data_IF_181734508349
#
_entry.id   IF_181734508349
#
_cell.length_a   1.000
_cell.length_b   1.000
_cell.length_c   1.000
_cell.angle_alpha   90.00
_cell.angle_beta   90.00
_cell.angle_gamma   90.00
#
_symmetry.space_group_name_H-M   'P 1'
#
loop_
_entity.id
_entity.type
_entity.pdbx_description
1 polymer ?
#
# COMPACT_ATOMS: atom_id res chain seq x y z
N UNK A 1 -8.97 -3.29 20.86
CA UNK A 1 -7.41 -4.15 20.93
C UNK A 1 -6.30 -2.83 20.67
N UNK A 2 -5.42 -3.08 21.32
CA UNK A 2 -4.50 -1.53 21.24
C UNK A 2 -3.17 -1.87 20.10
N UNK A 3 -3.51 -1.01 18.92
CA UNK A 3 -2.12 -1.27 17.82
C UNK A 3 -1.35 -0.01 17.32
N UNK A 4 -1.88 1.13 18.03
CA UNK A 4 -0.73 2.25 17.31
C UNK A 4 -1.27 3.81 18.59
N UNK A 5 -0.58 3.22 19.76
CA UNK A 5 -1.41 4.52 20.85
C UNK A 5 -0.59 5.49 20.32
N UNK A 6 -0.16 5.92 19.47
CA UNK A 6 0.71 7.11 19.12
C UNK A 6 0.97 7.06 17.57
N UNK A 7 -0.27 6.82 16.89
CA UNK A 7 -0.13 7.23 15.44
C UNK A 7 -0.19 8.39 15.06
N UNK A 8 0.98 9.01 14.64
CA UNK A 8 1.42 10.50 14.46
C UNK A 8 1.37 11.03 13.08
N UNK A 9 1.18 12.15 12.66
CA UNK A 9 1.37 12.53 11.20
C UNK A 9 3.05 12.13 10.65
N UNK A 10 4.13 12.25 11.52
CA UNK A 10 5.05 11.56 11.12
C UNK A 10 5.07 10.38 11.02
N UNK A 11 4.40 9.74 11.89
CA UNK A 11 4.68 7.99 11.34
C UNK A 11 4.04 7.82 10.15
N UNK A 12 3.02 8.09 9.94
CA UNK A 12 2.10 8.28 8.77
C UNK A 12 2.58 8.71 7.60
N UNK A 13 3.30 9.48 7.50
CA UNK A 13 4.72 10.60 6.60
C UNK A 13 5.66 9.48 6.11
N UNK A 14 6.19 8.57 7.39
CA UNK A 14 7.36 7.90 7.09
C UNK A 14 6.34 6.37 6.61
N UNK A 15 5.39 5.96 6.85
CA UNK A 15 4.83 4.83 6.08
C UNK A 15 4.55 5.04 4.58
N UNK A 16 3.74 6.49 4.39
CA UNK A 16 3.29 6.63 3.23
C UNK A 16 5.01 6.46 2.04
N UNK A 17 5.97 6.87 2.67
CA UNK A 17 7.11 7.20 1.83
C UNK A 17 8.23 5.68 1.77
N UNK A 18 7.69 5.10 2.71
CA UNK A 18 8.27 3.74 2.71
C UNK A 18 6.91 2.74 1.75
N UNK A 19 6.17 3.11 1.70
CA UNK A 19 5.63 2.76 0.27
C UNK A 19 5.59 3.42 -1.16
N UNK A 20 5.98 4.26 -1.27
CA UNK A 20 6.77 4.84 -2.30
C UNK A 20 7.74 4.49 -2.69
N UNK A 21 9.09 4.44 -1.62
CA UNK A 21 9.76 3.81 -1.98
C UNK A 21 9.90 2.41 -2.77
N UNK A 22 9.09 1.46 -1.73
CA UNK A 22 8.95 0.09 -2.24
C UNK A 22 8.40 0.01 -4.12
N UNK A 23 7.44 0.51 -3.92
CA UNK A 23 6.52 0.83 -5.47
C UNK A 23 8.00 1.45 -6.28
N UNK A 24 8.09 1.49 -6.17
CA UNK A 24 9.80 2.28 -6.97
C UNK A 24 11.03 1.59 -7.38
N UNK A 25 11.18 0.17 -5.91
CA UNK A 25 12.19 -0.72 -6.74
C UNK A 25 11.55 -1.51 -7.83
N UNK A 26 13.02 -1.59 -8.41
CA UNK A 26 12.50 -2.00 -10.03
C UNK A 26 12.09 -3.30 -9.81
N UNK A 27 12.13 -4.36 -9.12
CA UNK A 27 11.17 -5.43 -8.92
C UNK A 27 9.79 -5.12 -9.23
N UNK A 28 9.49 -4.04 -8.60
CA UNK A 28 8.12 -3.94 -8.23
C UNK A 28 7.74 -3.12 -9.35
N UNK A 29 8.53 -2.00 -9.64
CA UNK A 29 8.36 -1.32 -10.83
C UNK A 29 7.97 -1.78 -12.08
N UNK A 30 8.69 -3.23 -12.41
CA UNK A 30 8.31 -3.82 -13.51
C UNK A 30 7.37 -4.75 -13.34
N UNK A 31 7.17 -5.23 -12.13
CA UNK A 31 5.82 -6.03 -12.00
C UNK A 31 4.74 -4.94 -12.25
N UNK A 32 4.38 -4.00 -11.87
CA UNK A 32 3.32 -3.24 -12.40
C UNK A 32 3.44 -2.59 -13.77
N UNK A 33 4.14 -2.37 -14.13
CA UNK A 33 4.46 -2.35 -15.57
C UNK A 33 4.01 -2.64 -16.32
N UNK A 34 4.33 -4.29 -16.19
CA UNK A 34 3.92 -5.70 -17.14
C UNK A 34 2.59 -5.67 -17.04
N UNK A 35 1.91 -5.54 -15.27
CA UNK A 35 0.53 -5.66 -15.55
C UNK A 35 -0.64 -4.62 -15.91
N UNK A 36 0.07 -3.46 -16.17
CA UNK A 36 0.01 -1.92 -16.69
C UNK A 36 -0.48 -2.35 -18.29
N UNK A 37 0.84 -3.26 -18.70
CA UNK A 37 0.71 -3.60 -20.45
C UNK A 37 -0.22 -4.31 -20.71
N UNK A 38 -0.99 -5.48 -19.74
CA UNK A 38 -1.69 -6.08 -19.79
C UNK A 38 -3.27 -5.71 -19.74
N UNK A 39 -3.09 -4.92 -18.77
CA UNK A 39 -4.58 -3.89 -18.93
C UNK A 39 -4.88 -2.96 -19.33
N UNK A 40 -3.87 -2.59 -20.52
CA UNK A 40 -3.90 -1.54 -21.26
C UNK A 40 -4.38 -0.10 -20.99
N UNK A 41 -5.87 0.15 -21.22
CA UNK A 41 -6.72 1.64 -20.83
C UNK A 41 -7.63 0.87 -20.02
N UNK A 42 -7.94 -0.25 -20.19
CA UNK A 42 -9.04 -0.78 -19.60
C UNK A 42 -9.19 -0.76 -17.97
N UNK A 43 -9.98 0.12 -17.26
CA UNK A 43 -10.35 0.63 -16.29
C UNK A 43 -10.57 -1.07 -15.28
N UNK A 44 -11.23 -2.03 -15.57
CA UNK A 44 -11.80 -2.78 -14.84
C UNK A 44 -10.25 -3.91 -15.09
N UNK A 45 -9.26 -3.81 -15.85
CA UNK A 45 -8.18 -4.50 -15.93
C UNK A 45 -7.61 -4.14 -15.65
N UNK A 46 -7.07 -2.69 -15.31
CA UNK A 46 -6.54 -2.15 -14.31
C UNK A 46 -6.45 -2.84 -12.90
N UNK A 47 -8.13 -2.84 -12.63
CA UNK A 47 -8.77 -3.16 -11.26
C UNK A 47 -7.79 -4.66 -10.95
N UNK A 48 -8.43 -5.42 -11.83
CA UNK A 48 -7.82 -6.80 -11.61
C UNK A 48 -6.22 -6.84 -11.68
N UNK A 49 -5.70 -6.17 -12.29
CA UNK A 49 -3.51 -6.53 -12.71
C UNK A 49 -2.86 -5.72 -12.11
N UNK A 50 -3.96 -4.04 -11.77
CA UNK A 50 -2.33 -3.15 -11.15
C UNK A 50 -2.43 -3.62 -9.86
N UNK A 51 -3.87 -3.21 -9.35
CA UNK A 51 -4.23 -2.82 -8.17
C UNK A 51 -4.22 -3.87 -6.90
N UNK A 52 -4.28 -5.44 -7.09
CA UNK A 52 -3.54 -6.37 -6.31
C UNK A 52 -1.94 -6.27 -6.00
N UNK A 53 -1.24 -5.46 -6.72
CA UNK A 53 0.32 -5.37 -7.13
C UNK A 53 0.25 -4.87 -6.37
N UNK A 54 -0.48 -3.37 -5.90
CA UNK A 54 0.08 -2.30 -5.38
C UNK A 54 -0.30 -2.22 -3.37
N UNK A 55 -1.67 -2.95 -3.95
CA UNK A 55 -2.37 -3.51 -2.08
C UNK A 55 -1.24 -4.25 -1.51
N UNK A 56 -0.68 -5.64 -2.05
CA UNK A 56 0.07 -6.48 -1.95
C UNK A 56 1.58 -5.88 -1.52
N UNK A 57 2.12 -4.91 -1.62
CA UNK A 57 3.10 -4.04 -1.60
C UNK A 57 2.42 -2.69 -0.49
N UNK A 58 1.60 -2.71 -0.68
CA UNK A 58 0.97 -1.89 0.73
C UNK A 58 0.92 -2.79 2.10
N UNK A 59 0.34 -3.99 2.24
CA UNK A 59 0.08 -4.68 2.94
C UNK A 59 1.62 -5.37 3.76
N UNK A 60 2.69 -4.89 2.69
CA UNK A 60 4.51 -5.76 3.04
C UNK A 60 5.23 -4.58 3.62
N UNK A 61 4.48 -3.16 3.39
CA UNK A 61 4.81 -2.69 4.39
C UNK A 61 4.72 -2.12 5.58
N UNK A 62 3.39 -1.71 5.43
CA UNK A 62 2.46 -1.71 6.86
C UNK A 62 2.50 -2.42 7.86
N UNK A 63 2.79 -3.96 7.34
CA UNK A 63 3.51 -5.09 8.93
C UNK A 63 4.24 -4.45 9.64
N UNK A 64 5.34 -3.73 8.80
CA UNK A 64 6.73 -3.24 9.49
C UNK A 64 6.59 -2.31 10.87
N UNK A 65 5.13 -2.06 10.51
CA UNK A 65 5.06 -1.02 11.27
C UNK A 65 4.20 -1.16 12.34
N UNK A 66 3.76 -2.69 12.56
CA UNK A 66 2.88 -3.43 13.78
C UNK A 66 1.42 -3.51 13.16
N UNK A 67 1.03 -3.38 11.41
CA UNK A 67 -0.58 -3.07 11.28
C UNK A 67 -0.32 -5.19 10.59
N UNK A 68 -1.75 -5.95 10.67
CA UNK A 68 -1.53 -6.68 10.47
C UNK A 68 -1.72 -7.05 8.64
N UNK A 69 -0.45 -8.00 8.79
CA UNK A 69 -0.30 -8.29 7.62
C UNK A 69 -1.34 -9.16 6.32
N UNK A 70 -2.35 -8.39 6.17
CA UNK A 70 -3.86 -8.70 5.22
C UNK A 70 -4.56 -7.44 5.25
N UNK A 71 -5.98 -7.81 4.63
CA UNK A 71 -6.53 -6.44 4.15
C UNK A 71 -7.41 -5.69 5.29
N UNK A 72 -7.30 -6.37 6.33
CA UNK A 72 -7.71 -5.80 8.03
C UNK A 72 -6.91 -4.89 8.13
N UNK A 73 -6.04 -5.29 8.34
CA UNK A 73 -4.61 -4.26 8.51
C UNK A 73 -4.58 -2.82 7.21
N UNK A 74 -4.87 -3.03 6.21
CA UNK A 74 -4.50 -2.19 5.11
C UNK A 74 -6.15 -1.01 5.50
N UNK A 75 -7.42 -1.67 5.39
CA UNK A 75 -8.24 -0.89 5.78
C UNK A 75 -8.02 -0.07 7.15
N UNK A 76 -7.19 -0.78 8.03
CA UNK A 76 -7.25 0.10 9.82
C UNK A 76 -5.84 1.53 9.18
N UNK A 77 -4.60 0.83 8.29
CA UNK A 77 -4.37 1.99 8.26
C UNK A 77 -4.55 2.92 7.16
N UNK A 78 -5.47 3.10 6.50
CA UNK A 78 -5.87 4.18 5.58
C UNK A 78 -7.16 4.85 6.07
N UNK A 79 -7.93 4.13 7.56
CA UNK A 79 -8.78 4.92 8.21
C UNK A 79 -8.07 5.97 9.09
N UNK A 80 -6.37 5.23 9.75
CA UNK A 80 -5.61 6.52 10.61
C UNK A 80 -5.16 7.62 9.55
N UNK A 81 -4.86 7.43 8.20
CA UNK A 81 -4.17 8.22 7.62
C UNK A 81 -5.57 9.19 6.99
N UNK A 82 -6.78 8.86 6.70
CA UNK A 82 -7.64 10.00 6.70
C UNK A 82 -7.97 10.42 7.98
N UNK A 83 -7.80 10.40 8.94
CA UNK A 83 -7.79 11.21 10.84
C UNK A 83 -7.03 12.18 10.87
N UNK A 84 -6.25 12.22 9.74
CA UNK A 84 -4.66 12.69 9.89
C UNK A 84 -4.89 14.03 8.91
N UNK A 85 -5.44 13.53 7.60
CA UNK A 85 -5.59 14.37 6.55
C UNK A 85 -6.44 15.96 6.93
#
# INVERSE_FOLDING_TARGET
>A
MSYLTNFTNDTGKSILMDILKTVNLAENSQRITEAKAVAGKEMIAMMQYVFPIVMQIQIDVIKNYGFAANREGLVQFSQLIREIE
#
